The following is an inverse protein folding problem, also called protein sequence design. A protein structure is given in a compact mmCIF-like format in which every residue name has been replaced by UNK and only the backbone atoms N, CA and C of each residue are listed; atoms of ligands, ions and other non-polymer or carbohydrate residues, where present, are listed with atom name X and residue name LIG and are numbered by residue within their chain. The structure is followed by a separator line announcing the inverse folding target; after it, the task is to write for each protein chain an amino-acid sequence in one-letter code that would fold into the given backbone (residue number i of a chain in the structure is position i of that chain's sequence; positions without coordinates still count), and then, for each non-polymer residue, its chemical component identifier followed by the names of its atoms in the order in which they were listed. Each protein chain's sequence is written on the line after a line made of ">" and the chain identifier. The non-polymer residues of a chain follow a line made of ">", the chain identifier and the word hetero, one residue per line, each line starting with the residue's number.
data_IF_699748001094
#
_entry.id   IF_699748001094
#
_cell.length_a   1.000
_cell.length_b   1.000
_cell.length_c   1.000
_cell.angle_alpha   90.00
_cell.angle_beta   90.00
_cell.angle_gamma   90.00
#
_symmetry.space_group_name_H-M   'P 1'
#
loop_
_entity.id
_entity.type
_entity.pdbx_description
1 polymer ?
#
# COMPACT_ATOMS: atom_id res chain seq x y z
N UNK A 1 -6.65 -23.15 5.65
CA UNK A 1 -5.29 -22.48 6.20
C UNK A 1 -4.31 -22.74 5.75
N UNK A 2 -3.95 -23.35 6.29
CA UNK A 2 -2.28 -24.54 6.14
C UNK A 2 -1.91 -24.39 4.71
N UNK A 3 -3.00 -24.57 4.04
CA UNK A 3 -2.78 -25.09 2.32
C UNK A 3 -2.32 -23.54 1.09
N UNK A 4 -3.10 -22.49 2.36
CA UNK A 4 -3.06 -21.43 1.45
C UNK A 4 -1.87 -20.55 1.90
N UNK A 5 -1.43 -20.30 3.01
CA UNK A 5 -0.11 -19.79 3.25
C UNK A 5 0.84 -21.08 2.97
N UNK A 6 0.87 -21.95 2.80
CA UNK A 6 2.00 -22.94 1.87
C UNK A 6 1.83 -22.50 0.28
N UNK A 7 1.25 -22.51 -0.55
CA UNK A 7 0.86 -22.07 -1.66
C UNK A 7 1.74 -20.78 -1.90
N UNK A 8 1.05 -19.57 -1.13
CA UNK A 8 1.49 -18.69 -1.11
C UNK A 8 3.04 -18.16 -0.60
N UNK A 9 3.46 -18.93 0.02
CA UNK A 9 4.56 -18.91 0.63
C UNK A 9 5.78 -20.37 -0.46
N UNK A 10 5.07 -20.84 -0.82
CA UNK A 10 6.13 -21.71 -2.46
C UNK A 10 5.77 -20.84 -3.30
N UNK A 11 4.79 -19.80 -3.40
CA UNK A 11 4.54 -18.97 -4.40
C UNK A 11 5.91 -17.51 -4.84
N UNK A 12 5.86 -17.21 -3.81
CA UNK A 12 6.92 -16.61 -3.10
C UNK A 12 8.09 -16.65 -3.11
N UNK A 13 8.38 -18.05 -2.80
CA UNK A 13 10.16 -18.44 -2.81
C UNK A 13 10.44 -19.20 -4.29
N UNK A 14 8.93 -19.43 -4.68
CA UNK A 14 9.49 -19.67 -6.61
C UNK A 14 10.07 -18.64 -7.01
N UNK A 15 9.51 -17.56 -6.75
CA UNK A 15 9.59 -16.13 -7.78
C UNK A 15 11.26 -15.66 -7.07
N UNK A 16 11.91 -15.59 -5.96
CA UNK A 16 12.91 -15.70 -5.65
C UNK A 16 14.07 -16.54 -6.35
N UNK A 17 13.94 -17.83 -6.39
CA UNK A 17 14.62 -18.78 -7.77
C UNK A 17 14.49 -18.49 -9.07
N UNK A 18 13.74 -17.44 -9.50
CA UNK A 18 13.73 -17.33 -10.89
C UNK A 18 15.03 -15.84 -10.80
N UNK A 19 15.37 -15.20 -9.83
CA UNK A 19 16.62 -14.26 -10.04
C UNK A 19 17.84 -15.15 -9.98
N UNK A 20 18.12 -16.03 -9.96
CA UNK A 20 19.27 -16.91 -9.71
C UNK A 20 19.88 -17.73 -10.75
N UNK A 21 19.15 -17.90 -11.77
CA UNK A 21 18.88 -18.33 -12.99
C UNK A 21 19.89 -18.09 -13.94
N UNK A 22 19.81 -16.76 -14.10
CA UNK A 22 20.50 -16.27 -15.36
C UNK A 22 21.34 -15.37 -15.02
N UNK A 23 22.87 -16.09 -15.19
CA UNK A 23 23.94 -15.15 -14.65
C UNK A 23 24.02 -13.83 -15.88
N UNK A 24 25.01 -12.71 -14.98
CA UNK A 24 25.49 -12.31 -15.76
C UNK A 24 24.66 -10.70 -15.63
N UNK A 25 24.33 -10.02 -14.46
CA UNK A 25 25.04 -8.88 -14.11
C UNK A 25 24.44 -8.18 -12.91
N UNK A 26 24.89 -7.52 -11.96
CA UNK A 26 25.04 -7.42 -10.67
C UNK A 26 23.83 -6.00 -10.79
N UNK A 27 22.30 -6.70 -10.97
CA UNK A 27 21.54 -5.64 -10.42
C UNK A 27 21.24 -5.64 -8.61
N UNK A 28 22.34 -5.12 -8.16
CA UNK A 28 21.76 -4.62 -6.89
C UNK A 28 20.51 -4.16 -6.32
N UNK A 29 19.43 -5.13 -5.88
CA UNK A 29 17.96 -4.78 -5.79
C UNK A 29 16.93 -5.93 -6.83
N UNK A 30 15.98 -5.35 -6.46
CA UNK A 30 14.44 -6.02 -7.24
C UNK A 30 14.16 -5.13 -8.45
N UNK A 31 13.89 -5.63 -8.93
CA UNK A 31 13.34 -4.92 -10.38
C UNK A 31 11.83 -4.25 -9.75
N UNK A 32 11.51 -3.12 -10.88
CA UNK A 32 10.38 -2.67 -10.59
C UNK A 32 9.13 -3.70 -10.84
N UNK A 33 9.36 -4.63 -11.60
CA UNK A 33 8.47 -5.74 -11.98
C UNK A 33 8.41 -6.96 -10.96
N UNK A 34 9.61 -7.20 -10.15
CA UNK A 34 9.43 -8.11 -9.30
C UNK A 34 8.53 -7.26 -7.99
N UNK A 35 8.97 -5.88 -7.76
CA UNK A 35 8.37 -5.12 -6.90
C UNK A 35 6.70 -5.10 -7.08
N UNK A 36 6.47 -5.23 -8.29
CA UNK A 36 4.67 -4.85 -8.48
C UNK A 36 3.94 -6.25 -8.19
N UNK A 37 4.98 -7.17 -8.38
CA UNK A 37 4.47 -8.41 -8.57
C UNK A 37 3.94 -8.90 -6.95
N UNK A 38 5.21 -9.28 -6.66
CA UNK A 38 4.92 -8.84 -4.90
C UNK A 38 4.18 -8.08 -4.24
N UNK A 39 4.25 -6.84 -4.21
CA UNK A 39 2.93 -6.11 -3.89
C UNK A 39 2.02 -6.34 -4.42
N UNK A 40 1.94 -6.65 -5.43
CA UNK A 40 -0.03 -7.21 -5.97
C UNK A 40 0.05 -8.24 -5.19
N UNK A 41 0.74 -9.13 -5.50
CA UNK A 41 0.58 -10.65 -4.39
C UNK A 41 -0.17 -10.54 -3.17
N UNK A 42 0.88 -9.86 -2.16
CA UNK A 42 0.68 -9.88 -1.23
C UNK A 42 -0.53 -9.19 -0.89
N UNK A 43 -1.34 -7.79 -1.42
CA UNK A 43 -2.17 -6.77 -1.54
C UNK A 43 -3.40 -7.89 -1.65
N UNK A 44 -3.32 -8.83 -2.88
CA UNK A 44 -4.72 -10.06 -3.07
C UNK A 44 -4.63 -10.82 -1.58
N UNK A 45 -4.08 -11.21 -1.20
CA UNK A 45 -3.32 -12.04 -0.15
C UNK A 45 -4.65 -11.59 1.01
N UNK A 46 -3.85 -10.30 1.38
CA UNK A 46 -4.13 -9.44 2.17
C UNK A 46 -5.82 -8.84 2.08
N UNK A 47 -6.41 -8.68 1.26
CA UNK A 47 -7.92 -8.57 0.42
C UNK A 47 -8.86 -9.58 0.74
N UNK A 48 -8.17 -10.63 0.30
CA UNK A 48 -9.16 -12.06 0.67
C UNK A 48 -8.70 -12.65 2.06
N UNK A 49 -8.07 -12.45 3.05
CA UNK A 49 -7.67 -12.57 4.27
C UNK A 49 -8.55 -11.56 5.19
N UNK A 50 -8.49 -10.11 5.05
CA UNK A 50 -9.24 -9.39 5.74
C UNK A 50 -10.82 -9.78 5.77
N UNK A 51 -11.26 -10.44 4.74
CA UNK A 51 -12.69 -10.90 4.76
C UNK A 51 -13.14 -11.81 6.55
N UNK A 52 -12.08 -12.10 6.71
CA UNK A 52 -11.80 -13.60 7.79
C UNK A 52 -11.31 -12.89 9.16
N UNK A 53 -10.49 -11.99 9.00
CA UNK A 53 -9.61 -10.97 10.04
C UNK A 53 -10.31 -10.47 10.48
N UNK A 54 -11.57 -9.35 9.71
CA UNK A 54 -12.17 -8.41 10.18
C UNK A 54 -13.57 -8.55 10.29
N UNK A 55 -14.32 -7.62 11.56
CA UNK A 55 -15.98 -7.98 11.30
C UNK A 55 -17.28 -7.68 9.74
N UNK A 56 -17.78 -8.38 9.66
CA UNK A 56 -18.92 -8.05 8.53
C UNK A 56 -19.24 -6.37 8.34
N UNK A 57 -19.37 -5.71 9.51
CA UNK A 57 -19.44 -4.54 9.05
C UNK A 57 -18.26 -4.22 8.85
N UNK A 58 -16.93 -4.23 8.31
CA UNK A 58 -16.45 -3.56 7.72
C UNK A 58 -16.65 -3.21 6.52
N UNK A 59 -17.84 -1.59 6.02
CA UNK A 59 -18.07 -0.75 5.07
C UNK A 59 -16.98 -1.55 4.25
N UNK A 60 -17.68 -2.06 2.97
CA UNK A 60 -16.83 -2.03 1.53
C UNK A 60 -15.75 -1.11 1.21
N UNK A 61 -16.02 0.36 1.61
CA UNK A 61 -15.07 0.89 1.19
C UNK A 61 -13.71 1.14 1.95
N UNK A 62 -13.44 0.83 3.69
CA UNK A 62 -13.08 0.48 4.53
C UNK A 62 -11.86 -1.16 3.79
N UNK A 63 -12.52 -1.70 3.55
CA UNK A 63 -11.56 -3.09 2.95
C UNK A 63 -10.75 -2.27 2.36
N UNK A 64 -11.51 -1.57 0.52
CA UNK A 64 -10.70 -1.55 -0.42
C UNK A 64 -9.51 -0.18 0.10
N UNK A 65 -9.75 0.55 1.50
CA UNK A 65 -8.84 1.47 1.75
C UNK A 65 -7.72 1.08 2.08
N UNK A 66 -7.94 -0.43 3.12
CA UNK A 66 -7.13 -1.08 3.48
C UNK A 66 -5.88 -1.88 3.07
N UNK A 67 -6.36 -2.47 2.03
CA UNK A 67 -5.85 -3.11 0.38
C UNK A 67 -5.17 -1.99 -0.49
N UNK A 68 -5.31 -0.76 -0.79
CA UNK A 68 -4.71 0.17 -2.00
C UNK A 68 -3.38 1.05 -0.60
N UNK A 69 -3.65 1.09 0.73
CA UNK A 69 -2.94 0.89 1.99
C UNK A 69 -1.79 -0.16 1.79
N UNK A 70 -2.01 -0.98 1.83
CA UNK A 70 -0.93 -1.96 1.65
C UNK A 70 -0.32 -2.04 0.84
N UNK A 71 -1.16 -2.07 -0.58
CA UNK A 71 -0.21 -2.10 -1.70
C UNK A 71 0.69 -0.77 -1.51
N UNK A 72 0.43 0.54 -1.41
CA UNK A 72 1.47 1.52 -1.85
C UNK A 72 2.22 1.29 -0.68
N UNK A 73 2.13 1.08 0.16
CA UNK A 73 3.24 0.77 1.54
C UNK A 73 4.18 -0.38 1.49
N UNK A 74 3.66 -1.52 0.64
CA UNK A 74 4.80 -2.81 0.57
C UNK A 74 5.44 -1.82 -0.80
N UNK A 75 4.81 -1.16 -2.12
CA UNK A 75 5.91 -0.80 -2.85
C UNK A 75 7.16 0.19 -2.28
N UNK A 76 6.65 1.28 -1.19
CA UNK A 76 7.70 2.28 -1.08
C UNK A 76 8.49 1.37 0.03
N UNK A 77 8.20 0.33 0.84
CA UNK A 77 9.02 -0.73 1.92
C UNK A 77 9.89 -1.35 0.61
N UNK A 78 9.69 -1.70 0.01
CA UNK A 78 10.40 -2.60 -1.37
C UNK A 78 11.37 -1.77 -1.99
N UNK A 79 10.71 -0.33 -2.18
CA UNK A 79 11.76 0.39 -3.13
C UNK A 79 12.54 0.97 -2.03
N UNK A 80 12.12 1.32 -0.84
CA UNK A 80 13.05 1.73 0.19
C UNK A 80 14.05 0.70 0.53
N UNK A 81 14.27 -0.30 0.53
CA UNK A 81 15.47 -1.40 1.17
C UNK A 81 16.79 -0.61 0.31
N UNK A 82 16.64 0.22 -0.39
CA UNK A 82 17.69 1.56 -0.91
C UNK A 82 18.05 2.71 -0.98
N UNK A 83 16.53 2.96 -0.32
CA UNK A 83 16.39 4.31 -0.34
C UNK A 83 15.42 4.42 0.86
N UNK A 84 16.18 5.83 1.94
CA UNK A 84 15.31 5.65 3.35
C UNK A 84 14.27 6.32 2.86
N UNK A 85 13.81 7.33 2.25
CA UNK A 85 12.78 8.36 1.96
C UNK A 85 11.31 7.28 1.32
N UNK A 86 12.27 6.65 0.78
CA UNK A 86 11.04 5.83 0.32
C UNK A 86 10.74 4.49 1.64
N UNK A 87 11.67 4.23 2.20
CA UNK A 87 11.45 3.51 3.34
C UNK A 87 10.35 3.78 4.46
N UNK A 88 10.90 5.66 4.84
CA UNK A 88 9.69 6.04 5.56
C UNK A 88 8.60 6.17 5.40
N UNK A 89 8.31 6.39 3.77
CA UNK A 89 6.62 6.80 3.51
C UNK A 89 6.02 5.14 3.56
N UNK A 90 6.70 4.65 3.21
CA UNK A 90 6.39 3.05 3.30
C UNK A 90 5.59 2.51 4.97
N UNK A 91 7.20 2.88 5.45
CA UNK A 91 6.46 1.89 6.93
C UNK A 91 5.86 3.10 7.57
N UNK A 92 5.47 4.82 7.69
CA UNK A 92 4.54 5.39 7.94
C UNK A 92 3.24 5.23 7.72
N UNK A 93 3.25 5.10 6.11
CA UNK A 93 1.70 4.44 5.83
C UNK A 93 1.29 3.05 6.76
N UNK A 94 2.20 2.24 6.96
CA UNK A 94 1.94 1.07 7.26
C UNK A 94 1.25 0.92 8.94
N UNK A 95 2.38 1.56 9.55
CA UNK A 95 2.31 1.94 10.84
C UNK A 95 0.88 2.42 11.27
N UNK A 96 0.28 3.30 10.58
CA UNK A 96 -1.00 4.16 10.55
C UNK A 96 -2.11 3.06 10.81
N UNK A 97 -2.34 2.24 9.38
CA UNK A 97 -3.10 1.17 9.12
C UNK A 97 -3.07 0.32 10.34
N UNK A 98 -1.79 -0.23 10.88
CA UNK A 98 -1.84 -1.08 12.00
C UNK A 98 -2.58 -0.98 13.00
N UNK A 99 -2.32 0.36 13.11
CA UNK A 99 -2.97 1.12 14.66
C UNK A 99 -4.42 1.09 14.57
N UNK A 100 -5.04 1.54 12.94
CA UNK A 100 -6.41 1.82 12.58
C UNK A 100 -7.31 0.42 12.81
N UNK A 101 -6.22 -1.08 12.58
CA UNK A 101 -6.86 -2.28 12.50
C UNK A 101 -7.16 -2.71 13.84
N UNK A 102 -5.75 -2.64 14.43
CA UNK A 102 -5.56 -3.37 15.67
C UNK A 102 -5.90 -2.97 17.20
N UNK A 103 -6.19 -1.69 16.88
CA UNK A 103 -7.61 -1.07 18.09
C UNK A 103 -8.23 -0.68 17.92
N UNK A 104 -9.48 -0.82 18.52
CA UNK A 104 -10.85 0.26 18.97
C UNK A 104 -10.66 1.34 18.92
N UNK A 105 -10.72 2.46 18.66
CA UNK A 105 -10.76 3.76 19.18
C UNK A 105 -11.68 4.23 19.26
N UNK A 106 -12.08 5.62 20.19
CA UNK A 106 -13.03 6.28 19.52
C UNK A 106 -12.85 7.48 18.91
N UNK A 107 -14.11 8.09 18.26
CA UNK A 107 -14.53 8.94 17.10
C UNK A 107 -13.00 9.55 16.56
N UNK A 108 -12.84 10.69 17.89
CA UNK A 108 -12.23 11.67 17.65
C UNK A 108 -10.37 11.41 16.84
N UNK A 109 -10.05 9.98 17.45
CA UNK A 109 -9.05 9.47 16.90
C UNK A 109 -8.75 8.40 15.84
N UNK A 110 -9.84 8.11 15.22
CA UNK A 110 -10.29 7.66 14.07
C UNK A 110 -10.20 8.73 12.99
N UNK A 111 -10.57 9.91 13.08
CA UNK A 111 -9.93 11.44 12.26
C UNK A 111 -9.09 11.31 12.13
N UNK A 112 -8.50 11.65 13.13
CA UNK A 112 -7.14 12.13 13.76
C UNK A 112 -6.01 11.08 12.64
N UNK A 113 -6.14 9.67 12.39
CA UNK A 113 -5.41 8.72 11.98
C UNK A 113 -5.75 9.00 10.66
N UNK A 114 -7.18 8.90 10.18
CA UNK A 114 -7.27 9.35 9.04
C UNK A 114 -6.60 10.78 8.63
N UNK A 115 -6.69 11.61 8.95
CA UNK A 115 -5.77 12.84 8.87
C UNK A 115 -4.30 12.87 8.68
N UNK A 116 -3.55 11.77 9.14
CA UNK A 116 -2.12 11.53 9.43
C UNK A 116 -2.21 10.58 8.35
N UNK A 117 -2.90 9.78 7.62
CA UNK A 117 -2.95 8.85 6.72
C UNK A 117 -2.78 9.60 5.41
N UNK A 118 -4.23 10.56 5.77
CA UNK A 118 -4.29 11.55 4.17
C UNK A 118 -2.74 12.55 4.02
N UNK A 119 -2.18 12.93 5.41
CA UNK A 119 -1.06 13.84 5.13
C UNK A 119 0.13 12.87 4.37
N UNK A 120 0.27 11.79 5.42
CA UNK A 120 1.55 11.23 4.74
C UNK A 120 0.96 10.78 3.15
N UNK A 121 -0.09 10.27 2.45
CA UNK A 121 -0.03 9.67 1.12
C UNK A 121 0.05 10.76 0.36
N UNK A 122 -0.39 12.33 0.83
CA UNK A 122 -0.30 13.19 0.05
C UNK A 122 1.23 14.06 -0.50
N UNK A 123 1.94 14.11 1.26
CA UNK A 123 2.83 14.54 0.82
C UNK A 123 3.86 13.18 -0.24
N UNK A 124 3.78 11.59 0.13
CA UNK A 124 4.36 11.14 -1.38
C UNK A 124 4.07 11.07 -2.69
N UNK A 125 2.60 11.72 -2.39
CA UNK A 125 2.12 12.13 -3.97
C UNK A 125 2.91 12.79 -4.40
N UNK A 126 2.66 14.41 -3.74
CA UNK A 126 3.96 15.35 -4.08
C UNK A 126 5.02 15.14 -4.60
N UNK A 127 5.72 14.35 -3.35
CA UNK A 127 7.02 14.26 -3.65
C UNK A 127 7.73 13.27 -5.14
N UNK A 128 6.44 12.68 -5.30
CA UNK A 128 6.97 11.48 -7.10
C UNK A 128 7.16 12.89 -7.82
N UNK A 129 6.21 13.69 -8.49
CA UNK A 129 6.32 14.91 -9.03
C UNK A 129 6.82 15.62 -8.92
N UNK A 130 7.47 16.20 -7.92
CA UNK A 130 8.57 17.07 -7.25
C UNK A 130 9.78 16.59 -7.80
N UNK A 131 10.19 15.03 -7.82
CA UNK A 131 11.63 14.86 -8.02
C UNK A 131 11.80 13.95 -9.24
N UNK A 132 10.59 13.86 -10.14
CA UNK A 132 10.30 13.54 -11.31
C UNK A 132 9.46 14.56 -12.36
N UNK A 133 10.62 15.53 -13.06
CA UNK A 133 9.64 16.34 -13.62
C UNK A 133 9.91 16.17 -15.56
N UNK A 134 10.31 15.47 -15.85
CA UNK A 134 10.29 14.64 -16.91
C UNK A 134 9.05 13.94 -17.47
N UNK A 135 8.31 14.27 -18.32
CA UNK A 135 7.13 13.26 -19.01
C UNK A 135 7.27 12.08 -19.46
N UNK A 136 8.77 12.08 -20.12
CA UNK A 136 9.23 10.77 -20.79
C UNK A 136 9.75 9.84 -19.57
N UNK A 137 10.19 10.39 -18.63
CA UNK A 137 10.83 9.33 -17.18
C UNK A 137 9.07 9.52 -16.18
N UNK A 138 8.15 10.03 -16.52
CA UNK A 138 6.95 8.97 -16.04
C UNK A 138 7.18 8.49 -17.03
N UNK A 139 6.39 8.60 -17.92
CA UNK A 139 5.38 7.78 -18.78
C UNK A 139 6.21 6.00 -18.75
N UNK A 140 8.03 6.55 -18.76
CA UNK A 140 8.47 4.81 -18.52
C UNK A 140 8.06 3.89 -17.44
N UNK A 141 8.54 4.75 -15.96
CA UNK A 141 7.59 4.50 -14.46
C UNK A 141 6.55 3.78 -14.48
N UNK A 142 6.19 2.75 -14.84
CA UNK A 142 4.67 2.48 -15.20
C UNK A 142 4.79 1.62 -13.31
N UNK A 143 5.76 1.48 -12.78
CA UNK A 143 5.55 1.57 -10.74
C UNK A 143 5.47 2.48 -10.04
N UNK A 144 6.10 3.67 -10.64
CA UNK A 144 5.65 4.98 -10.06
C UNK A 144 4.45 5.47 -10.26
N UNK A 145 3.48 5.47 -11.57
CA UNK A 145 2.85 5.71 -12.33
C UNK A 145 1.62 4.82 -11.29
N UNK A 146 1.51 3.45 -11.25
CA UNK A 146 0.53 2.61 -11.12
C UNK A 146 0.26 2.56 -9.20
N UNK A 147 1.62 2.97 -8.61
CA UNK A 147 1.32 3.49 -7.02
C UNK A 147 0.56 4.97 -6.98
N UNK A 148 1.08 6.17 -7.48
CA UNK A 148 0.29 7.06 -7.44
C UNK A 148 -0.76 7.15 -8.10
N UNK A 149 -1.58 6.06 -8.72
CA UNK A 149 -2.93 6.03 -9.20
C UNK A 149 -3.50 5.04 -7.57
N UNK A 150 -2.61 4.19 -7.40
CA UNK A 150 -3.61 3.41 -5.85
C UNK A 150 -4.02 4.84 -4.87
N UNK A 151 -2.61 5.66 -4.68
CA UNK A 151 -2.53 6.76 -4.12
C UNK A 151 -3.69 7.60 -3.93
N UNK A 152 -3.91 8.35 -5.31
CA UNK A 152 -4.93 8.84 -5.68
C UNK A 152 -6.46 8.07 -4.98
N UNK A 153 -6.26 6.68 -5.12
CA UNK A 153 -7.79 6.11 -4.67
C UNK A 153 -7.85 6.30 -2.98
N UNK A 154 -6.63 5.81 -2.52
CA UNK A 154 -6.65 6.17 -0.97
C UNK A 154 -7.10 7.42 -0.50
N UNK A 155 -6.74 8.47 -1.15
CA UNK A 155 -7.61 9.81 -1.21
C UNK A 155 -8.94 9.99 -1.21
N UNK A 156 -9.13 9.58 -2.02
CA UNK A 156 -10.51 9.38 -2.51
C UNK A 156 -11.90 9.22 -1.75
N UNK A 157 -10.95 7.02 -0.90
CA UNK A 157 -11.84 7.03 -0.44
C UNK A 157 -11.47 7.52 1.51
N UNK A 158 -10.06 8.41 1.47
CA UNK A 158 -10.60 9.21 2.63
C UNK A 158 -11.15 9.79 2.54
N UNK A 159 -11.72 11.06 1.40
CA UNK A 159 -12.83 12.02 1.75
C UNK A 159 -14.03 11.34 1.84
N UNK A 160 -14.46 10.29 0.70
CA UNK A 160 -15.67 9.70 1.10
C UNK A 160 -16.21 9.10 3.01
N UNK A 161 -14.70 8.99 3.17
CA UNK A 161 -15.37 8.20 4.52
C UNK A 161 -15.27 9.07 5.43
N UNK A 162 -14.58 10.53 5.32
CA UNK A 162 -15.37 11.94 6.07
C UNK A 162 -16.03 12.67 5.99
N UNK A 163 -16.75 12.68 4.81
CA UNK A 163 -18.07 13.19 4.42
C UNK A 163 -18.95 12.32 4.99
N UNK A 164 -19.07 10.77 5.17
CA UNK A 164 -19.88 9.95 5.77
C UNK A 164 -20.14 10.20 7.09
N UNK A 165 -18.68 10.27 7.86
CA UNK A 165 -18.98 10.71 9.20
C UNK A 165 -19.33 11.81 9.44
N UNK A 166 -19.25 13.04 8.75
CA UNK A 166 -20.51 14.42 9.11
C UNK A 166 -21.64 14.34 8.79
N UNK A 167 -21.88 13.48 8.03
CA UNK A 167 -23.25 13.25 7.67
C UNK A 167 -24.05 12.55 8.75
N UNK A 168 -23.19 11.82 9.50
CA UNK A 168 -23.78 11.35 11.12
C UNK A 168 -23.95 12.28 11.91
N UNK A 169 -23.51 13.24 12.06
CA UNK A 169 -23.41 14.54 12.92
C UNK A 169 -24.29 15.18 13.07
N UNK A 170 -24.85 15.30 11.78
CA UNK A 170 -26.47 16.32 11.21
C UNK A 170 -27.76 15.68 11.25
N UNK A 171 -27.92 14.62 11.74
CA UNK A 171 -28.97 13.65 12.11
C UNK A 171 -29.39 13.42 13.81
#
# INVERSE_FOLDING_TARGET
>A
MRKIVLASAITGLAFLQSVSAHGGEETEGLTNLQIMLASLSACIIFHISSTKFFPKEYHSNRKYLLTLVMFTGLVHILLGIKDIIFLAGGLGVISIISVSAFTEFGRTRDVLLMTMLGGVVITMFVAYFTSNHDLHYIAEDYLGVTTKIAELGIIWLLVKQYRNLQKIQTN
#
